data_IF_943572199645
#
_entry.id   IF_943572199645
#
_cell.length_a   1.000
_cell.length_b   1.000
_cell.length_c   1.000
_cell.angle_alpha   90.00
_cell.angle_beta   90.00
_cell.angle_gamma   90.00
#
_symmetry.space_group_name_H-M   'P 1'
#
loop_
_entity.id
_entity.type
_entity.pdbx_description
1 polymer ?
#
# COMPACT_ATOMS: atom_id res chain seq x y z
N UNK A 1 -9.45 24.96 0.37
CA UNK A 1 -10.58 23.96 0.20
C UNK A 1 -10.09 22.38 -0.07
N UNK A 2 -10.45 21.47 1.28
CA UNK A 2 -10.20 20.42 1.21
C UNK A 2 -11.02 19.16 0.70
N UNK A 3 -11.23 19.09 -0.72
CA UNK A 3 -12.42 18.04 -1.03
C UNK A 3 -12.21 16.94 -0.34
N UNK A 4 -12.87 16.26 0.23
CA UNK A 4 -12.93 14.54 0.90
C UNK A 4 -13.48 14.04 0.08
N UNK A 5 -12.08 13.68 -0.26
CA UNK A 5 -12.53 12.34 -2.01
C UNK A 5 -13.97 11.48 -1.47
N UNK A 6 -14.93 11.61 -1.64
CA UNK A 6 -16.53 10.47 -1.99
C UNK A 6 -15.57 9.42 -2.50
N UNK A 7 -15.12 8.25 -1.71
CA UNK A 7 -14.81 7.09 -2.22
C UNK A 7 -15.81 6.05 -2.08
N UNK A 8 -16.93 6.54 -1.45
CA UNK A 8 -17.95 5.69 -1.39
C UNK A 8 -19.06 5.29 -2.62
N UNK A 9 -18.81 5.64 -3.68
CA UNK A 9 -19.56 5.46 -4.94
C UNK A 9 -18.98 4.26 -6.21
N UNK A 10 -17.73 3.97 -5.31
CA UNK A 10 -16.92 3.31 -6.58
C UNK A 10 -16.42 1.72 -6.10
N UNK A 11 -16.70 1.17 -4.92
CA UNK A 11 -16.58 -0.46 -4.72
C UNK A 11 -16.71 -0.66 -2.93
N UNK A 12 -17.11 -2.03 -2.80
CA UNK A 12 -16.97 -2.49 -1.15
C UNK A 12 -15.68 -2.31 -1.08
N UNK A 13 -15.72 -1.15 0.12
CA UNK A 13 -13.85 -0.79 0.92
C UNK A 13 -13.24 -1.65 1.57
N UNK A 14 -12.33 -2.45 1.45
CA UNK A 14 -11.63 -3.22 2.60
C UNK A 14 -10.98 -2.96 3.43
N UNK A 15 -11.20 -1.26 3.99
CA UNK A 15 -11.16 -0.21 5.37
C UNK A 15 -11.57 0.03 5.53
N UNK A 16 -11.41 0.57 6.98
CA UNK A 16 -12.35 1.54 7.27
C UNK A 16 -11.50 2.97 7.99
N UNK A 17 -12.14 4.50 7.03
CA UNK A 17 -11.31 5.38 7.70
C UNK A 17 -12.13 5.77 9.09
N UNK A 18 -11.52 5.33 10.14
CA UNK A 18 -11.55 6.46 11.53
C UNK A 18 -10.73 7.31 11.27
N UNK A 19 -11.31 8.50 11.84
CA UNK A 19 -10.59 9.87 11.94
C UNK A 19 -9.94 9.33 13.34
N UNK A 20 -8.34 9.00 13.08
CA UNK A 20 -7.74 9.04 13.92
C UNK A 20 -6.95 10.66 14.20
N UNK A 21 -6.64 10.36 15.36
CA UNK A 21 -6.11 12.27 15.92
C UNK A 21 -4.72 11.88 15.24
N UNK A 22 -4.33 13.14 13.62
CA UNK A 22 -3.01 13.14 13.71
C UNK A 22 -1.95 13.68 14.95
N UNK A 23 -1.59 13.53 15.20
CA UNK A 23 -0.58 14.25 16.13
C UNK A 23 0.29 15.13 15.27
N UNK A 24 0.58 16.64 15.83
CA UNK A 24 1.47 17.33 15.58
C UNK A 24 2.84 17.20 14.81
N UNK A 25 3.06 16.27 15.03
CA UNK A 25 4.16 15.69 14.39
C UNK A 25 3.95 15.12 12.88
N UNK A 26 2.93 14.60 13.07
CA UNK A 26 2.91 13.38 11.86
C UNK A 26 1.82 14.97 10.98
N UNK A 27 1.32 15.35 11.26
CA UNK A 27 1.30 16.88 10.42
C UNK A 27 2.24 17.42 9.95
N UNK A 28 3.00 18.10 10.68
CA UNK A 28 3.91 18.42 10.32
C UNK A 28 5.28 17.62 9.35
N UNK A 29 5.36 16.48 8.94
CA UNK A 29 5.71 15.55 8.54
C UNK A 29 5.53 15.64 7.24
N UNK A 30 3.83 15.51 7.08
CA UNK A 30 3.42 15.44 6.03
C UNK A 30 3.28 16.76 5.13
N UNK A 31 3.46 17.96 5.58
CA UNK A 31 3.36 19.07 5.11
C UNK A 31 4.73 19.20 4.94
N UNK A 32 5.54 18.95 5.56
CA UNK A 32 7.00 19.22 5.14
C UNK A 32 7.51 17.93 4.07
N UNK A 33 7.27 17.04 3.73
CA UNK A 33 7.89 15.62 3.37
C UNK A 33 7.10 14.88 2.21
N UNK A 34 5.62 15.02 2.45
CA UNK A 34 4.93 14.59 1.16
C UNK A 34 4.88 14.63 -0.10
N UNK A 35 5.08 16.03 -0.28
CA UNK A 35 5.70 17.06 -1.31
C UNK A 35 7.48 16.28 -2.04
N UNK A 36 7.77 15.70 -1.50
CA UNK A 36 8.66 14.86 -1.92
C UNK A 36 8.89 13.11 -1.91
N UNK A 37 8.22 13.06 -1.17
CA UNK A 37 8.45 11.47 -1.09
C UNK A 37 7.05 10.78 -1.64
N UNK A 38 5.76 11.38 -1.22
CA UNK A 38 4.50 11.33 -1.79
C UNK A 38 4.38 11.24 -3.48
N UNK A 39 3.46 10.47 -4.03
CA UNK A 39 2.91 10.44 -5.45
C UNK A 39 1.60 10.73 -5.24
N UNK A 40 1.07 12.20 -5.98
CA UNK A 40 -0.34 11.76 -6.28
C UNK A 40 -1.29 10.97 -6.75
N UNK A 41 -2.11 10.48 -6.20
CA UNK A 41 -3.32 9.56 -7.50
C UNK A 41 -3.22 10.70 -8.63
N UNK A 42 -3.34 9.88 -9.49
CA UNK A 42 -3.78 10.09 -11.04
C UNK A 42 -4.60 9.14 -11.87
N UNK A 43 -5.38 9.37 -12.72
CA UNK A 43 -5.94 8.68 -13.58
C UNK A 43 -5.29 8.12 -14.70
N UNK A 44 -3.67 7.88 -15.18
CA UNK A 44 -2.99 7.20 -15.95
C UNK A 44 -1.43 6.31 -15.19
N UNK A 45 -0.84 5.41 -16.01
CA UNK A 45 -0.18 4.54 -15.59
C UNK A 45 1.19 5.42 -14.97
N UNK A 46 1.87 5.43 -14.25
CA UNK A 46 2.80 5.43 -13.13
C UNK A 46 4.10 4.99 -13.94
N UNK A 47 5.12 5.78 -14.64
CA UNK A 47 6.52 5.48 -14.38
C UNK A 47 7.18 5.06 -13.10
N UNK A 48 7.12 4.05 -12.69
CA UNK A 48 8.33 3.43 -11.33
C UNK A 48 9.80 3.82 -11.69
N UNK A 49 10.51 3.72 -12.53
CA UNK A 49 12.00 4.37 -12.52
C UNK A 49 11.79 5.82 -12.97
N UNK A 50 10.91 5.97 -13.47
CA UNK A 50 11.01 8.20 -13.35
C UNK A 50 10.94 8.50 -11.92
N UNK A 51 10.09 7.63 -11.04
CA UNK A 51 9.05 7.96 -9.80
C UNK A 51 10.53 8.23 -8.29
N UNK A 52 11.36 6.52 -8.88
CA UNK A 52 12.29 6.82 -8.23
C UNK A 52 13.58 7.01 -8.20
N UNK A 53 13.63 7.75 -9.50
CA UNK A 53 15.01 8.24 -10.10
C UNK A 53 15.70 6.80 -10.91
N UNK A 54 15.76 5.75 -10.42
CA UNK A 54 16.57 4.60 -11.21
C UNK A 54 15.69 3.33 -11.34
N UNK A 55 16.05 2.47 -12.16
CA UNK A 55 16.25 1.07 -12.54
C UNK A 55 16.45 0.49 -11.27
N UNK A 56 15.56 -0.57 -10.35
CA UNK A 56 15.94 -1.55 -9.41
C UNK A 56 14.69 -2.69 -9.56
N UNK A 57 14.26 -3.33 -8.91
CA UNK A 57 13.26 -4.01 -8.49
C UNK A 57 11.90 -3.60 -7.45
N UNK A 58 10.96 -3.59 -8.23
CA UNK A 58 9.85 -2.67 -7.30
C UNK A 58 9.40 -3.91 -6.78
N UNK A 59 8.96 -3.46 -5.30
CA UNK A 59 7.83 -3.37 -4.37
C UNK A 59 6.80 -2.88 -4.20
N UNK A 60 5.61 -3.42 -3.85
CA UNK A 60 4.52 -2.63 -3.69
C UNK A 60 3.79 -3.40 -2.37
N UNK A 61 3.78 -2.16 -1.32
CA UNK A 61 3.21 -2.54 -0.15
C UNK A 61 1.90 -1.92 0.03
N UNK A 62 0.84 -2.76 0.16
CA UNK A 62 -0.77 -2.36 0.36
C UNK A 62 -1.22 -2.15 1.88
N UNK A 63 -1.28 -1.17 2.54
CA UNK A 63 -1.50 -0.76 4.07
C UNK A 63 -0.49 -0.92 5.02
N UNK A 64 -0.06 -0.18 4.72
CA UNK A 64 1.88 -0.23 5.48
C UNK A 64 0.94 0.51 7.04
N UNK A 65 0.07 0.92 7.37
CA UNK A 65 0.28 1.14 8.80
C UNK A 65 0.74 2.05 8.89
N UNK A 66 1.79 1.71 10.51
CA UNK A 66 2.61 3.22 10.96
C UNK A 66 3.93 2.93 10.13
N UNK A 67 4.05 1.91 8.80
CA UNK A 67 5.38 1.99 8.46
C UNK A 67 6.19 1.30 8.54
N UNK A 68 6.29 0.89 10.27
CA UNK A 68 7.74 0.41 10.85
C UNK A 68 8.57 -1.34 10.52
N UNK A 69 7.59 -1.59 9.77
CA UNK A 69 7.90 -2.75 8.99
C UNK A 69 8.14 -2.32 7.21
N UNK A 70 7.85 -1.45 6.89
CA UNK A 70 8.06 -0.56 5.52
C UNK A 70 9.21 -0.19 5.98
N UNK A 71 10.20 0.89 6.65
CA UNK A 71 10.98 1.28 6.74
C UNK A 71 11.87 0.40 6.98
N UNK A 72 12.32 -0.82 8.35
CA UNK A 72 12.71 -1.33 8.66
C UNK A 72 13.30 -2.13 7.53
N UNK A 73 12.30 -3.20 6.58
CA UNK A 73 12.42 -3.87 5.05
C UNK A 73 13.43 -2.62 4.11
N UNK A 74 13.01 -1.76 3.74
CA UNK A 74 13.67 -0.90 3.07
C UNK A 74 14.84 -0.44 3.40
N UNK A 75 15.55 -0.27 4.68
CA UNK A 75 16.65 0.18 5.04
C UNK A 75 17.84 -1.14 5.36
N UNK A 76 17.26 -2.12 5.21
CA UNK A 76 17.60 -3.60 5.30
C UNK A 76 18.01 -3.78 3.44
N UNK A 77 17.02 -3.84 2.39
CA UNK A 77 17.07 -3.59 1.37
C UNK A 77 17.56 -2.41 0.48
N UNK A 78 18.80 -1.68 0.02
CA UNK A 78 18.59 -0.51 -0.53
C UNK A 78 18.51 -0.92 -1.92
N UNK A 79 18.73 -1.46 -2.36
CA UNK A 79 18.91 -2.23 -3.36
C UNK A 79 17.47 -2.11 -4.39
N UNK A 80 16.33 -2.07 -3.21
CA UNK A 80 15.03 -2.62 -3.99
C UNK A 80 13.97 -1.11 -3.73
N UNK A 81 13.21 -0.41 -4.45
CA UNK A 81 12.37 0.16 -4.06
C UNK A 81 11.16 -0.14 -3.53
N UNK A 82 10.41 0.66 -2.75
CA UNK A 82 8.94 0.22 -2.07
C UNK A 82 7.95 1.35 -2.28
N UNK A 83 6.93 0.86 -3.32
CA UNK A 83 5.95 1.65 -3.34
C UNK A 83 5.01 1.57 -2.28
N UNK A 84 4.66 2.17 -1.38
CA UNK A 84 3.75 2.06 -0.13
C UNK A 84 2.52 2.70 -0.36
N UNK A 85 1.45 2.05 0.34
CA UNK A 85 0.18 2.38 0.09
C UNK A 85 -0.53 2.61 1.81
N UNK A 86 -1.50 3.68 1.55
CA UNK A 86 -1.97 3.77 2.70
C UNK A 86 -3.41 4.94 2.92
N UNK A 87 -3.97 4.28 3.52
CA UNK A 87 -5.21 5.39 3.84
C UNK A 87 -5.14 6.21 4.50
N UNK A 88 -4.77 5.95 5.62
CA UNK A 88 -4.62 6.50 6.99
C UNK A 88 -3.90 7.08 7.11
N UNK A 89 -3.79 8.72 7.40
CA UNK A 89 -3.24 10.11 7.29
C UNK A 89 -2.00 9.90 8.74
N UNK A 90 -2.40 9.46 9.48
CA UNK A 90 -1.49 8.94 10.59
C UNK A 90 -0.58 7.99 10.47
N UNK A 91 -0.50 7.41 9.52
CA UNK A 91 0.47 6.17 8.95
C UNK A 91 1.49 6.80 8.30
N UNK A 92 0.72 7.72 7.32
CA UNK A 92 1.60 8.14 6.21
C UNK A 92 2.86 9.03 6.82
N UNK A 93 2.08 10.19 7.75
CA UNK A 93 2.77 11.05 8.83
C UNK A 93 3.72 10.31 9.55
N UNK A 94 3.98 9.25 9.92
CA UNK A 94 4.75 8.11 10.50
C UNK A 94 5.60 7.54 9.77
N UNK A 95 5.33 7.07 8.58
CA UNK A 95 6.53 6.27 7.66
C UNK A 95 7.36 7.82 7.21
N UNK A 96 6.94 8.66 6.70
CA UNK A 96 7.44 10.10 6.45
C UNK A 96 8.27 10.49 7.58
N UNK A 97 8.12 10.28 8.82
CA UNK A 97 9.41 10.73 9.66
C UNK A 97 10.42 9.66 9.89
N UNK A 98 10.02 8.27 9.62
CA UNK A 98 10.84 7.14 9.60
C UNK A 98 11.99 7.53 8.51
N UNK A 99 11.83 7.36 7.17
CA UNK A 99 12.21 8.17 5.91
C UNK A 99 12.91 8.71 6.60
N UNK A 100 12.74 10.34 7.15
CA UNK A 100 13.82 11.43 7.15
C UNK A 100 15.19 10.77 8.34
N UNK A 101 14.52 10.45 9.16
CA UNK A 101 15.29 9.35 10.43
C UNK A 101 16.42 8.69 10.14
N UNK A 102 16.26 7.80 9.24
CA UNK A 102 16.51 6.97 8.55
C UNK A 102 17.07 7.27 7.34
N UNK A 103 17.47 8.17 6.52
CA UNK A 103 17.31 8.32 5.60
C UNK A 103 17.44 7.82 4.35
N UNK A 104 16.24 7.11 4.17
CA UNK A 104 15.62 6.25 3.73
C UNK A 104 14.90 6.72 2.19
N UNK A 105 15.95 6.76 0.46
CA UNK A 105 15.76 6.82 -0.61
C UNK A 105 15.28 6.11 -1.25
N UNK A 106 14.80 4.98 -1.07
CA UNK A 106 14.20 3.54 -1.88
C UNK A 106 12.92 3.56 -1.33
N UNK A 107 11.81 4.66 -0.67
CA UNK A 107 10.40 4.34 -0.59
C UNK A 107 9.71 5.84 -1.35
N UNK A 108 8.40 5.60 -1.77
CA UNK A 108 7.54 6.29 -2.46
C UNK A 108 6.30 6.20 -1.99
N UNK A 109 5.63 6.98 -1.13
CA UNK A 109 4.31 7.35 -0.32
C UNK A 109 2.91 7.20 -1.43
N UNK A 110 2.01 6.61 -1.54
CA UNK A 110 0.95 7.04 -1.51
C UNK A 110 -0.19 6.70 -0.71
N UNK A 111 -1.09 8.22 -0.53
CA UNK A 111 -2.39 8.26 0.51
C UNK A 111 -3.44 8.14 -0.58
N UNK A 112 -3.83 6.55 -0.84
CA UNK A 112 -5.13 6.50 -1.69
C UNK A 112 -5.15 5.11 -1.43
N UNK A 113 -6.58 4.66 -2.11
CA UNK A 113 -6.98 3.04 -2.35
C UNK A 113 -6.31 2.56 -3.43
N UNK A 114 -5.86 1.44 -2.48
CA UNK A 114 -4.93 0.52 -3.77
C UNK A 114 -5.51 -0.24 -4.65
N UNK A 115 -6.85 -0.64 -4.56
CA UNK A 115 -7.91 -0.52 -5.60
C UNK A 115 -7.48 0.30 -7.15
N UNK A 116 -8.11 1.28 -6.38
CA UNK A 116 -7.54 2.36 -7.49
C UNK A 116 -6.29 2.71 -8.31
N UNK A 117 -5.03 2.73 -6.89
CA UNK A 117 -3.87 2.86 -7.85
C UNK A 117 -3.66 1.56 -8.57
N UNK A 118 -3.80 0.23 -8.17
CA UNK A 118 -3.48 -0.80 -9.14
C UNK A 118 -4.38 -0.88 -10.71
N UNK A 119 -5.41 -0.66 -10.42
CA UNK A 119 -6.29 -0.57 -11.35
C UNK A 119 -5.80 0.80 -12.73
N UNK A 120 -5.63 1.91 -12.22
CA UNK A 120 -5.46 3.03 -12.90
C UNK A 120 -3.89 3.28 -13.33
N UNK A 121 -3.05 3.06 -12.24
CA UNK A 121 -1.61 3.83 -12.11
C UNK A 121 -0.31 2.13 -12.50
N UNK A 122 -0.40 1.23 -11.94
CA UNK A 122 0.27 0.20 -11.95
C UNK A 122 0.06 -0.66 -13.36
N UNK A 123 1.14 -0.64 -14.24
CA UNK A 123 0.80 -1.29 -15.37
C UNK A 123 0.93 -2.81 -14.94
N UNK A 124 1.27 -3.47 -16.04
CA UNK A 124 1.18 -4.86 -15.78
C UNK A 124 2.64 -5.55 -15.98
N UNK A 125 3.18 -6.43 -15.64
CA UNK A 125 4.39 -6.96 -14.94
C UNK A 125 5.89 -5.73 -14.59
N UNK A 126 4.99 -5.28 -13.60
CA UNK A 126 5.75 -4.05 -13.53
C UNK A 126 6.59 -4.42 -12.01
N UNK A 127 5.93 -4.82 -11.52
CA UNK A 127 6.22 -5.39 -10.00
C UNK A 127 7.03 -6.80 -9.84
N UNK A 128 7.74 -6.54 -9.36
CA UNK A 128 8.83 -7.77 -8.45
C UNK A 128 8.23 -8.62 -7.47
N UNK A 129 7.49 -7.69 -6.63
CA UNK A 129 6.96 -8.53 -5.45
C UNK A 129 5.70 -7.52 -4.86
N UNK A 130 4.79 -8.49 -3.93
CA UNK A 130 3.51 -7.28 -3.12
C UNK A 130 3.98 -7.80 -2.07
N UNK A 131 3.81 -6.84 -0.69
CA UNK A 131 3.61 -7.17 0.49
C UNK A 131 2.08 -6.95 1.16
N UNK A 132 1.28 -7.81 1.57
CA UNK A 132 0.22 -7.51 2.23
C UNK A 132 0.28 -7.90 3.38
N UNK A 133 0.53 -6.99 4.69
CA UNK A 133 0.79 -7.35 6.29
C UNK A 133 -0.46 -6.86 6.77
N UNK A 134 -0.99 -7.95 7.82
CA UNK A 134 -2.34 -7.26 8.82
C UNK A 134 -3.02 -6.72 8.14
N UNK A 135 -3.92 -7.34 6.54
CA UNK A 135 -4.86 -6.49 6.45
C UNK A 135 -6.05 -6.74 7.30
N UNK A 136 -7.07 -5.57 7.48
CA UNK A 136 -8.31 -5.55 8.39
C UNK A 136 -8.97 -7.37 8.31
N UNK A 137 -9.13 -8.06 9.24
CA UNK A 137 -9.72 -8.73 9.30
C UNK A 137 -10.91 -9.80 9.09
N UNK A 138 -12.03 -8.53 9.29
CA UNK A 138 -13.40 -8.14 9.13
C UNK A 138 -13.99 -9.88 9.77
N UNK A 139 -13.91 -9.82 11.58
CA UNK A 139 -14.26 -11.21 11.87
C UNK A 139 -15.54 -11.43 11.74
N UNK A 140 -16.62 -10.47 11.32
CA UNK A 140 -17.82 -11.29 11.29
C UNK A 140 -18.25 -11.56 10.12
N UNK A 141 -18.60 -13.01 9.93
CA UNK A 141 -18.71 -13.34 8.63
C UNK A 141 -19.49 -12.39 7.66
N UNK A 142 -20.38 -12.22 8.27
CA UNK A 142 -21.10 -10.76 6.89
C UNK A 142 -20.43 -9.63 6.59
N UNK A 143 -19.29 -9.62 6.72
CA UNK A 143 -18.17 -8.38 6.67
C UNK A 143 -17.30 -9.48 5.65
N UNK A 144 -17.69 -10.33 5.64
CA UNK A 144 -15.95 -11.37 5.15
C UNK A 144 -15.84 -11.21 3.27
N UNK A 145 -17.06 -10.09 2.69
CA UNK A 145 -17.21 -9.52 1.32
C UNK A 145 -15.97 -8.41 1.64
N UNK A 146 -15.75 -8.00 2.53
CA UNK A 146 -14.77 -6.66 3.06
C UNK A 146 -13.37 -7.10 3.08
N UNK A 147 -13.49 -8.38 3.41
CA UNK A 147 -11.80 -8.72 3.43
C UNK A 147 -10.94 -8.49 1.89
N UNK A 148 -9.64 -7.79 1.97
CA UNK A 148 -8.97 -7.49 0.71
C UNK A 148 -8.84 -8.76 -0.30
N UNK A 149 -8.20 -9.40 0.23
CA UNK A 149 -7.85 -10.73 -0.63
C UNK A 149 -9.16 -11.39 -0.60
N UNK A 150 -9.66 -11.00 -2.04
CA UNK A 150 -10.46 -12.09 -2.60
C UNK A 150 -9.61 -12.38 -4.42
N UNK A 151 -10.76 -13.31 -4.52
CA UNK A 151 -10.05 -13.63 -6.05
C UNK A 151 -10.18 -12.58 -7.21
N UNK A 152 -11.21 -11.77 -7.37
CA UNK A 152 -11.10 -10.63 -8.45
C UNK A 152 -10.08 -9.54 -8.17
N UNK A 153 -9.72 -9.25 -6.86
CA UNK A 153 -8.47 -8.46 -6.21
C UNK A 153 -7.34 -8.75 -6.42
N UNK A 154 -6.85 -10.33 -6.11
CA UNK A 154 -5.83 -11.03 -6.48
C UNK A 154 -5.37 -11.45 -7.64
N UNK A 155 -6.76 -11.82 -8.29
CA UNK A 155 -6.33 -12.14 -10.28
C UNK A 155 -5.90 -10.60 -10.71
N UNK A 156 -5.97 -9.43 -10.26
CA UNK A 156 -6.14 -8.19 -10.95
C UNK A 156 -4.34 -7.63 -10.48
N UNK A 157 -3.87 -8.00 -8.94
CA UNK A 157 -2.84 -7.82 -8.78
C UNK A 157 -1.97 -8.58 -8.88
N UNK A 158 -2.42 -9.86 -9.08
CA UNK A 158 -0.97 -11.06 -10.38
C UNK A 158 -0.66 -10.49 -11.33
N UNK A 159 -1.47 -9.92 -12.40
CA UNK A 159 -1.34 -9.65 -13.74
C UNK A 159 -0.02 -8.29 -13.44
N UNK A 160 0.19 -7.76 -12.30
CA UNK A 160 0.79 -6.61 -12.51
C UNK A 160 2.33 -6.83 -12.06
N UNK A 161 2.74 -8.17 -11.08
CA UNK A 161 3.39 -8.80 -10.48
C UNK A 161 4.32 -9.59 -12.05
N UNK A 162 5.93 -9.24 -12.25
CA UNK A 162 6.06 -10.03 -13.48
C UNK A 162 6.17 -11.71 -13.27
N UNK A 163 6.76 -12.42 -14.38
CA UNK A 163 6.86 -13.81 -14.00
C UNK A 163 7.94 -14.21 -13.03
N UNK A 164 7.66 -14.74 -11.91
CA UNK A 164 8.90 -15.26 -10.74
C UNK A 164 8.73 -14.47 -10.00
N UNK A 165 7.82 -12.84 -10.14
CA UNK A 165 8.11 -12.24 -8.49
C UNK A 165 6.73 -13.43 -7.57
N UNK A 166 6.76 -12.37 -6.64
CA UNK A 166 5.88 -12.67 -5.51
C UNK A 166 4.76 -11.95 -5.40
N UNK A 167 3.53 -12.58 -4.16
CA UNK A 167 2.55 -12.55 -3.38
C UNK A 167 2.64 -12.61 -1.95
N UNK A 168 3.03 -11.51 -0.76
CA UNK A 168 3.56 -11.75 0.47
C UNK A 168 2.50 -11.49 0.93
N UNK A 169 1.89 -12.25 1.56
CA UNK A 169 0.43 -11.94 2.82
C UNK A 169 0.89 -12.84 3.88
N UNK A 170 0.78 -11.52 5.19
CA UNK A 170 0.69 -12.08 6.35
C UNK A 170 -0.80 -11.94 7.25
N UNK A 171 -1.16 -12.49 8.42
CA UNK A 171 -2.26 -11.89 9.15
C UNK A 171 -2.36 -13.29 10.21
N UNK A 172 -2.81 -12.84 11.36
CA UNK A 172 -2.78 -13.20 12.70
C UNK A 172 -4.10 -13.95 12.91
N UNK A 173 -4.89 -13.97 11.95
CA UNK A 173 -6.22 -14.35 11.93
C UNK A 173 -6.78 -15.57 11.20
N UNK A 174 -6.62 -16.75 11.79
CA UNK A 174 -6.76 -18.01 11.27
C UNK A 174 -7.99 -18.17 10.32
N UNK A 175 -8.72 -18.06 10.73
CA UNK A 175 -9.91 -18.03 9.26
C UNK A 175 -9.78 -16.79 8.32
N UNK A 176 -9.04 -15.78 8.62
CA UNK A 176 -8.73 -15.33 7.43
C UNK A 176 -7.21 -15.81 6.51
N UNK A 177 -6.16 -16.34 7.45
CA UNK A 177 -5.16 -17.37 6.56
C UNK A 177 -5.52 -18.52 5.94
N UNK A 178 -6.49 -18.69 6.64
CA UNK A 178 -7.00 -20.18 5.28
C UNK A 178 -8.20 -19.20 4.17
N UNK A 179 -8.89 -18.30 4.19
CA UNK A 179 -9.06 -17.89 2.96
C UNK A 179 -8.17 -17.42 2.12
N UNK A 180 -7.40 -17.17 2.82
CA UNK A 180 -5.88 -16.15 1.69
C UNK A 180 -5.49 -17.42 1.03
N UNK A 181 -5.43 -18.75 1.45
CA UNK A 181 -4.72 -19.77 0.87
C UNK A 181 -5.60 -20.38 0.06
N UNK A 182 -6.89 -20.29 0.34
CA UNK A 182 -7.82 -20.82 -0.68
C UNK A 182 -7.70 -19.72 -1.41
N UNK A 183 -8.09 -18.67 -1.77
CA UNK A 183 -8.38 -17.52 -2.70
C UNK A 183 -6.93 -18.10 -3.62
N UNK A 184 -5.48 -18.18 -2.84
CA UNK A 184 -4.11 -18.38 -3.69
C UNK A 184 -3.66 -19.61 -4.54
N UNK A 185 -5.02 -20.45 -3.75
CA UNK A 185 -4.99 -21.73 -3.98
C UNK A 185 -5.37 -22.14 -6.10
N UNK A 186 -6.35 -21.07 -6.29
CA UNK A 186 -7.47 -21.62 -6.84
C UNK A 186 -7.11 -20.71 -8.51
#
# INVERSE_FOLDING_TARGET
MNETEDFSKRHIRSFVLRAGRVSIAQQRAIDTWLPRYGIPYITRQLDLDQAFGRTAPKILEIGFGMGDSTATIALAHPEIDYLALEVHTPGVGNLLKLIETEHLNNIRIMQHDAVEVLRDMIADDTLDGVHIFFPDPWHKARHNKRRLIQAPFVAKLVQKIKPGGYLHVATDWQDYAEQVLRVLSG
#
